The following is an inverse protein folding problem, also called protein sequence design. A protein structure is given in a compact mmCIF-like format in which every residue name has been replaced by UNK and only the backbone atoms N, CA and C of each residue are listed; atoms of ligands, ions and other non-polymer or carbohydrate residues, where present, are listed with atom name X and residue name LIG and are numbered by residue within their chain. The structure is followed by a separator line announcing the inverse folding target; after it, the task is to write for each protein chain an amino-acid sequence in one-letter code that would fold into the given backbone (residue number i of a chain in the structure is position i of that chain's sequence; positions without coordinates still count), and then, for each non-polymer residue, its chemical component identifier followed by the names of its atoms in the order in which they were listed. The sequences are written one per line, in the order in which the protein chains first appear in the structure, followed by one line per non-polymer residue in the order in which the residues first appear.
data_IF_032547401383
#
_entry.id   IF_032547401383
#
_cell.length_a   1.000
_cell.length_b   1.000
_cell.length_c   1.000
_cell.angle_alpha   90.00
_cell.angle_beta   90.00
_cell.angle_gamma   90.00
#
_symmetry.space_group_name_H-M   'P 1'
#
loop_
_entity.id
_entity.type
_entity.pdbx_description
1 polymer ?
#
# COMPACT_ATOMS: atom_id res chain seq x y z
N UNK A 1 1.65 10.24 -5.80
CA UNK A 1 2.12 8.99 -6.71
C UNK A 1 2.77 8.15 -5.87
N UNK A 2 2.53 6.76 -6.26
CA UNK A 2 2.90 5.41 -5.46
C UNK A 2 3.73 4.54 -6.75
N UNK A 3 5.25 4.03 -5.85
CA UNK A 3 5.83 3.67 -6.69
C UNK A 3 5.24 1.86 -6.32
N UNK A 4 5.92 1.09 -7.11
CA UNK A 4 5.90 -0.61 -7.21
C UNK A 4 7.08 -1.22 -6.34
N UNK A 5 7.11 -1.47 -5.63
CA UNK A 5 8.04 -2.69 -4.19
C UNK A 5 7.65 -3.86 -4.45
N UNK A 6 9.01 -4.77 -4.00
CA UNK A 6 9.26 -5.61 -3.89
C UNK A 6 7.86 -6.50 -4.57
N UNK A 7 8.49 -6.53 -6.40
CA UNK A 7 6.92 -6.90 -6.94
C UNK A 7 7.37 -8.35 -6.98
N UNK A 8 6.07 -9.45 -6.77
CA UNK A 8 6.55 -10.88 -6.94
C UNK A 8 4.76 -11.57 -8.07
N UNK A 9 5.49 -11.35 -8.99
CA UNK A 9 4.45 -12.10 -10.19
C UNK A 9 5.23 -13.15 -10.87
N UNK A 10 4.97 -14.46 -10.27
CA UNK A 10 5.48 -15.52 -10.60
C UNK A 10 4.97 -15.83 -12.21
N UNK A 11 3.97 -15.29 -12.93
CA UNK A 11 3.32 -15.82 -14.19
C UNK A 11 3.76 -14.56 -15.40
N UNK A 12 4.50 -13.64 -14.40
CA UNK A 12 4.91 -12.59 -15.44
C UNK A 12 4.00 -11.81 -16.53
N UNK A 13 2.37 -12.10 -15.56
CA UNK A 13 1.58 -11.18 -16.91
C UNK A 13 0.87 -9.77 -16.19
N UNK A 14 1.33 -9.21 -15.42
CA UNK A 14 1.16 -7.98 -14.98
C UNK A 14 1.40 -6.59 -15.52
N UNK A 15 2.68 -7.04 -16.33
CA UNK A 15 3.22 -5.84 -17.20
C UNK A 15 4.10 -4.87 -16.29
N UNK A 16 4.48 -5.08 -15.12
CA UNK A 16 4.63 -4.02 -13.99
C UNK A 16 6.19 -5.00 -13.96
N UNK A 17 6.82 -3.66 -13.91
CA UNK A 17 8.33 -3.92 -13.35
C UNK A 17 8.76 -3.07 -11.63
N UNK A 18 9.57 -3.55 -11.01
CA UNK A 18 10.17 -2.55 -9.72
C UNK A 18 10.59 -1.25 -10.04
N UNK A 19 9.80 -0.64 -9.36
CA UNK A 19 9.86 0.91 -9.07
C UNK A 19 9.18 1.78 -10.03
N UNK A 20 7.99 1.44 -10.89
CA UNK A 20 6.83 1.87 -11.50
C UNK A 20 5.94 2.52 -11.12
N UNK A 21 5.70 4.15 -11.86
CA UNK A 21 4.75 4.77 -11.01
C UNK A 21 3.78 4.47 -11.32
N UNK A 22 2.79 5.06 -10.06
CA UNK A 22 1.04 4.04 -10.50
C UNK A 22 0.70 5.51 -9.73
N UNK A 23 -0.77 6.38 -10.29
CA UNK A 23 -1.17 7.34 -10.32
C UNK A 23 -2.83 7.23 -10.89
N UNK A 24 -3.62 7.74 -9.39
CA UNK A 24 -4.87 7.46 -9.84
C UNK A 24 -5.31 5.97 -9.72
N UNK A 25 -5.77 5.79 -11.08
CA UNK A 25 -6.91 4.33 -11.36
C UNK A 25 -6.10 3.06 -11.37
N UNK A 26 -4.77 3.88 -11.64
CA UNK A 26 -3.96 2.43 -11.53
C UNK A 26 -3.52 1.99 -10.17
N UNK A 27 -3.65 2.54 -9.26
CA UNK A 27 -3.28 2.04 -7.93
C UNK A 27 -4.70 0.99 -7.91
N UNK A 28 -5.71 1.66 -8.33
CA UNK A 28 -7.11 0.82 -7.66
C UNK A 28 -7.32 -0.78 -8.44
N UNK A 29 -6.46 -0.17 -9.61
CA UNK A 29 -6.75 -1.84 -10.50
C UNK A 29 -5.54 -2.75 -10.16
N UNK A 30 -3.69 -2.08 -9.43
CA UNK A 30 -3.16 -3.09 -8.62
C UNK A 30 -3.80 -3.76 -7.42
N UNK A 31 -4.65 -2.73 -6.71
CA UNK A 31 -5.18 -3.36 -5.48
C UNK A 31 -6.19 -4.31 -5.63
N UNK A 32 -7.10 -4.45 -6.89
CA UNK A 32 -7.38 -5.30 -7.28
C UNK A 32 -7.13 -6.62 -7.94
N UNK A 33 -6.19 -6.40 -8.41
CA UNK A 33 -4.97 -7.73 -8.99
C UNK A 33 -4.66 -8.15 -7.40
N UNK A 34 -3.96 -7.52 -6.59
CA UNK A 34 -3.42 -8.19 -5.42
C UNK A 34 -4.86 -9.34 -4.40
N UNK A 35 -5.80 -8.51 -4.70
CA UNK A 35 -7.04 -8.83 -3.82
C UNK A 35 -7.49 -10.15 -4.74
N UNK A 36 -6.93 -10.37 -5.72
CA UNK A 36 -7.62 -11.56 -6.72
C UNK A 36 -6.54 -12.69 -6.72
N UNK A 37 -5.00 -12.28 -6.38
CA UNK A 37 -3.67 -13.22 -6.21
C UNK A 37 -3.24 -13.32 -7.91
N UNK A 38 -3.54 -12.27 -8.16
CA UNK A 38 -2.95 -12.30 -9.25
C UNK A 38 -1.14 -12.53 -9.68
N UNK A 39 -0.95 -11.59 -8.77
CA UNK A 39 0.33 -10.87 -8.30
C UNK A 39 0.39 -10.46 -6.55
N UNK A 40 1.62 -9.91 -6.24
CA UNK A 40 1.86 -8.94 -5.09
C UNK A 40 2.63 -7.83 -5.35
N UNK A 41 3.01 -7.36 -4.73
CA UNK A 41 3.70 -5.60 -4.35
C UNK A 41 3.00 -4.62 -3.29
N UNK A 42 4.11 -4.12 -3.24
CA UNK A 42 3.80 -3.00 -2.20
C UNK A 42 3.75 -1.71 -2.71
N UNK A 43 3.11 -0.62 -2.34
CA UNK A 43 2.83 0.44 -2.97
C UNK A 43 3.24 1.56 -2.41
N UNK A 44 4.78 2.13 -2.49
CA UNK A 44 5.61 3.12 -1.12
C UNK A 44 5.60 4.53 -2.14
N UNK A 45 5.69 5.42 -1.55
CA UNK A 45 6.58 6.72 -1.99
C UNK A 45 7.39 7.11 -0.11
N UNK A 46 7.82 8.23 -0.63
CA UNK A 46 9.08 8.50 0.74
C UNK A 46 8.06 9.28 1.42
N UNK A 47 6.73 9.61 1.28
CA UNK A 47 5.67 9.49 2.72
C UNK A 47 4.39 8.73 2.93
N UNK A 48 3.96 8.00 2.27
CA UNK A 48 2.85 7.39 2.19
C UNK A 48 3.14 6.13 1.30
N UNK A 49 2.47 5.04 2.28
CA UNK A 49 2.78 3.43 1.81
C UNK A 49 1.15 3.26 1.97
N UNK A 50 1.58 1.94 0.98
CA UNK A 50 0.12 1.31 1.33
C UNK A 50 0.60 -0.51 0.88
N UNK A 51 0.40 -1.33 2.12
CA UNK A 51 0.77 -2.50 2.23
C UNK A 51 -0.19 -3.26 2.65
N UNK A 52 -0.53 -4.95 2.08
CA UNK A 52 -1.15 -5.63 1.97
C UNK A 52 -0.90 -6.87 2.48
N UNK A 53 -1.29 -7.28 3.78
CA UNK A 53 -0.60 -8.71 4.23
C UNK A 53 -1.15 -9.93 3.65
N UNK A 54 -0.44 -11.23 4.28
CA UNK A 54 -1.38 -11.99 4.03
C UNK A 54 -2.65 -13.09 4.34
N UNK A 55 -2.73 -11.76 5.37
CA UNK A 55 -3.95 -12.48 6.23
C UNK A 55 -5.15 -11.37 5.35
N UNK A 56 -5.01 -10.36 4.32
CA UNK A 56 -5.79 -9.83 3.98
C UNK A 56 -6.08 -8.43 5.19
N UNK A 57 -5.26 -8.28 5.50
CA UNK A 57 -5.16 -7.01 6.18
C UNK A 57 -4.36 -5.84 5.56
N UNK A 58 -5.09 -4.57 5.08
CA UNK A 58 -4.24 -3.52 4.01
C UNK A 58 -3.87 -2.65 5.41
N UNK A 59 -2.51 -1.84 5.21
CA UNK A 59 -2.22 -1.09 6.13
C UNK A 59 -1.77 0.68 4.95
N UNK A 60 -2.91 1.38 5.52
CA UNK A 60 -2.26 2.34 4.69
C UNK A 60 -1.73 3.95 5.47
N UNK A 61 -0.22 4.10 5.20
CA UNK A 61 0.35 5.22 6.21
C UNK A 61 0.75 5.77 5.53
N UNK A 62 0.99 7.06 6.94
CA UNK A 62 1.67 8.39 6.20
C UNK A 62 2.65 8.24 7.28
N UNK A 63 3.34 9.48 6.85
CA UNK A 63 4.50 9.97 7.64
C UNK A 63 3.54 10.95 9.01
N UNK A 64 3.13 11.76 8.56
CA UNK A 64 2.37 12.78 8.79
C UNK A 64 0.92 12.80 8.71
N UNK A 65 -0.04 13.38 10.48
CA UNK A 65 -1.24 13.77 10.29
C UNK A 65 -1.65 14.23 11.25
N UNK A 66 -2.72 15.38 10.72
CA UNK A 66 -2.91 16.28 11.48
C UNK A 66 -4.18 15.48 11.92
N UNK A 67 -4.46 15.88 13.48
CA UNK A 67 -5.53 15.18 14.28
C UNK A 67 -7.01 15.02 13.72
N UNK A 68 -7.44 16.54 13.13
CA UNK A 68 -8.86 16.95 12.15
C UNK A 68 -8.51 15.57 11.19
N UNK A 69 -8.32 15.39 10.56
CA UNK A 69 -8.04 14.69 9.62
C UNK A 69 -7.62 13.11 9.81
N UNK A 70 -7.12 12.31 11.19
CA UNK A 70 -7.30 11.40 11.90
C UNK A 70 -8.67 11.15 12.19
N UNK A 71 -9.31 12.05 13.23
CA UNK A 71 -10.78 12.30 13.36
C UNK A 71 -11.86 12.30 12.10
N UNK A 72 -11.43 12.19 11.06
CA UNK A 72 -12.54 11.88 9.66
C UNK A 72 -12.77 10.84 9.24
N UNK A 73 -11.03 10.13 9.61
CA UNK A 73 -10.61 8.61 9.32
C UNK A 73 -11.40 7.54 10.17
N UNK A 74 -11.20 8.05 11.31
CA UNK A 74 -12.26 7.34 12.25
C UNK A 74 -13.83 7.41 12.37
N UNK A 75 -14.25 8.43 11.68
CA UNK A 75 -15.52 8.93 11.55
C UNK A 75 -16.15 8.24 10.55
N UNK A 76 -15.25 7.42 9.66
CA UNK A 76 -15.33 6.82 8.46
C UNK A 76 -15.45 5.31 8.56
N UNK A 77 -15.05 5.21 9.97
CA UNK A 77 -15.10 3.91 10.79
C UNK A 77 -13.72 3.06 10.36
N UNK A 78 -12.90 4.08 10.05
CA UNK A 78 -11.16 2.75 9.92
C UNK A 78 -10.63 3.25 11.06
N UNK A 79 -10.22 2.22 11.35
CA UNK A 79 -9.36 2.28 12.82
C UNK A 79 -7.64 3.22 12.23
N UNK A 80 -7.01 4.00 13.37
CA UNK A 80 -6.10 4.42 13.05
C UNK A 80 -4.92 3.96 14.62
N UNK A 81 -3.62 4.42 14.36
CA UNK A 81 -2.24 3.66 15.32
C UNK A 81 -1.64 4.52 14.50
N UNK A 82 -0.29 5.07 15.91
CA UNK A 82 0.81 5.18 15.57
C UNK A 82 1.29 3.92 15.60
N UNK A 83 1.81 3.37 14.12
CA UNK A 83 2.22 2.05 13.72
C UNK A 83 3.49 1.88 12.59
N UNK A 84 3.86 1.12 13.06
CA UNK A 84 5.00 0.72 11.24
C UNK A 84 4.50 -0.48 10.89
N UNK A 85 4.83 0.03 9.66
CA UNK A 85 4.09 -1.18 8.85
C UNK A 85 5.27 -2.56 9.15
N UNK A 86 4.59 -3.78 9.11
CA UNK A 86 5.32 -4.91 9.17
C UNK A 86 6.52 -5.06 8.07
N UNK A 87 5.68 -4.46 6.89
CA UNK A 87 6.66 -4.56 5.70
C UNK A 87 7.93 -2.84 5.15
N UNK A 88 7.72 -2.43 6.81
CA UNK A 88 8.75 -1.48 6.27
C UNK A 88 10.18 -1.79 6.34
N UNK A 89 10.93 -1.53 5.53
CA UNK A 89 12.15 -1.45 4.85
C UNK A 89 13.19 -0.74 5.48
N UNK A 90 13.09 0.02 6.80
CA UNK A 90 13.74 0.35 8.22
C UNK A 90 14.10 -0.64 8.87
N UNK A 91 15.42 -0.92 8.72
CA UNK A 91 15.86 -1.48 9.94
C UNK A 91 15.34 -1.03 11.47
N UNK A 92 15.40 -1.74 11.96
CA UNK A 92 14.97 -1.46 14.08
C UNK A 92 15.91 -0.68 14.23
#
# INVERSE_FOLDING_TARGET
ELRISGLEDSKSQSGLTEGDRLVGKEIERTLRSIFRNEYWCRLESDSVFIHIGWDYYMYVGVLEAKESTIKKIEDRGLYVEDFISPFHSGKR
#
